data_IF_810648709459
#
_entry.id   IF_810648709459
#
_cell.length_a   1.000
_cell.length_b   1.000
_cell.length_c   1.000
_cell.angle_alpha   90.00
_cell.angle_beta   90.00
_cell.angle_gamma   90.00
#
_symmetry.space_group_name_H-M   'P 1'
#
loop_
_entity.id
_entity.type
_entity.pdbx_description
1 polymer ?
#
# COMPACT_ATOMS: atom_id res chain seq x y z
N UNK A 1 -2.44 -34.60 5.68
CA UNK A 1 -3.25 -34.31 6.89
C UNK A 1 -3.10 -32.77 6.58
N UNK A 2 -4.57 -32.62 6.24
CA UNK A 2 -4.63 -30.97 6.33
C UNK A 2 -4.77 -30.52 7.39
N UNK A 3 -3.94 -30.00 8.45
CA UNK A 3 -3.68 -28.87 9.26
C UNK A 3 -4.33 -27.81 8.40
N UNK A 4 -5.24 -27.79 9.69
CA UNK A 4 -5.78 -26.25 9.89
C UNK A 4 -5.63 -25.23 10.96
N UNK A 5 -4.63 -24.26 11.00
CA UNK A 5 -5.01 -23.44 11.92
C UNK A 5 -5.69 -22.94 12.76
N UNK A 6 -5.47 -23.51 14.08
CA UNK A 6 -6.96 -22.74 15.11
C UNK A 6 -6.32 -21.49 15.19
N UNK A 7 -7.60 -20.60 15.45
CA UNK A 7 -6.97 -18.94 14.86
C UNK A 7 -7.15 -18.94 16.57
N UNK A 8 -7.89 -19.30 17.69
CA UNK A 8 -7.93 -19.23 18.58
C UNK A 8 -7.24 -19.96 20.01
N UNK A 9 -5.95 -20.67 19.17
CA UNK A 9 -5.40 -21.25 19.99
C UNK A 9 -3.75 -20.72 19.83
N UNK A 10 -2.59 -19.97 20.43
CA UNK A 10 -1.61 -19.87 20.24
C UNK A 10 -0.52 -21.49 19.85
N UNK A 11 0.41 -20.77 19.60
CA UNK A 11 1.04 -22.16 18.89
C UNK A 11 1.87 -22.94 20.35
N UNK A 12 2.02 -22.26 21.37
CA UNK A 12 2.10 -23.34 23.02
C UNK A 12 0.76 -24.08 23.32
N UNK A 13 -0.44 -24.11 22.65
CA UNK A 13 -1.63 -24.84 22.83
C UNK A 13 -2.45 -23.62 24.04
N UNK A 14 -2.07 -22.65 24.04
CA UNK A 14 -3.17 -21.73 24.98
C UNK A 14 -4.00 -21.07 24.11
N UNK A 15 -5.44 -20.50 25.50
CA UNK A 15 -6.42 -20.01 24.45
C UNK A 15 -6.32 -18.38 24.04
N UNK A 16 -6.57 -18.03 22.89
CA UNK A 16 -6.74 -16.79 22.31
C UNK A 16 -7.82 -16.11 22.93
N UNK A 17 -7.97 -14.83 23.17
CA UNK A 17 -9.27 -14.27 23.94
C UNK A 17 -9.15 -12.80 22.64
N UNK A 18 -10.72 -11.78 23.45
CA UNK A 18 -10.23 -10.95 22.79
C UNK A 18 -9.03 -9.75 22.86
N UNK A 19 -8.73 -10.14 24.14
CA UNK A 19 -7.20 -9.17 24.83
C UNK A 19 -5.97 -9.55 24.78
N UNK A 20 -5.63 -10.90 23.75
CA UNK A 20 -4.71 -11.68 23.36
C UNK A 20 -4.65 -11.77 21.95
N UNK A 21 -5.63 -11.41 21.56
CA UNK A 21 -5.46 -11.48 19.83
C UNK A 21 -4.25 -11.08 19.26
N UNK A 22 -3.94 -9.45 19.18
CA UNK A 22 -2.93 -8.89 18.97
C UNK A 22 -1.79 -9.53 19.16
N UNK A 23 -0.74 -10.45 19.65
CA UNK A 23 0.05 -11.39 19.83
C UNK A 23 -0.20 -12.51 19.14
N UNK A 24 -1.53 -12.91 18.62
CA UNK A 24 -2.14 -14.29 17.99
C UNK A 24 -1.62 -13.45 16.86
N UNK A 25 -2.05 -12.51 16.52
CA UNK A 25 -1.83 -11.89 15.30
C UNK A 25 -0.61 -11.68 14.75
N UNK A 26 0.70 -11.54 15.37
CA UNK A 26 1.98 -11.20 15.28
C UNK A 26 2.56 -12.48 15.16
N UNK A 27 2.05 -13.66 15.80
CA UNK A 27 2.32 -15.00 15.84
C UNK A 27 1.90 -15.78 14.51
N UNK A 28 1.02 -15.57 14.05
CA UNK A 28 0.51 -15.64 12.73
C UNK A 28 1.08 -14.90 11.75
N UNK A 29 1.07 -13.78 12.10
CA UNK A 29 2.75 -13.20 10.74
C UNK A 29 3.72 -13.28 11.09
N UNK A 30 4.58 -13.63 11.85
CA UNK A 30 5.20 -13.92 12.43
C UNK A 30 5.65 -15.57 11.44
N UNK A 31 4.92 -16.23 11.09
CA UNK A 31 4.66 -17.61 10.14
C UNK A 31 4.40 -17.01 8.73
N UNK A 32 3.53 -16.40 8.95
CA UNK A 32 3.03 -16.49 7.17
C UNK A 32 3.75 -15.46 6.28
N UNK A 33 4.80 -14.68 7.23
CA UNK A 33 4.91 -13.34 6.16
C UNK A 33 6.48 -14.30 5.18
N UNK A 34 7.24 -14.87 6.54
CA UNK A 34 8.30 -15.28 5.51
C UNK A 34 8.04 -16.74 4.47
N UNK A 35 7.19 -17.17 5.07
CA UNK A 35 6.94 -18.61 4.50
C UNK A 35 5.82 -18.26 3.08
N UNK A 36 4.49 -17.64 2.91
CA UNK A 36 4.25 -17.35 1.52
C UNK A 36 4.68 -16.00 1.10
N UNK A 37 5.19 -15.24 2.06
CA UNK A 37 5.57 -13.85 0.98
C UNK A 37 6.87 -13.46 0.84
N UNK A 38 7.50 -14.07 1.57
CA UNK A 38 9.16 -14.07 1.21
C UNK A 38 9.97 -13.36 2.27
N UNK A 39 9.17 -12.72 3.36
CA UNK A 39 9.68 -11.54 4.25
C UNK A 39 9.10 -10.42 3.74
N UNK A 40 9.72 -9.53 4.33
CA UNK A 40 9.29 -7.84 4.09
C UNK A 40 10.77 -7.23 3.68
N UNK A 41 10.81 -6.03 3.25
CA UNK A 41 11.78 -5.20 2.81
C UNK A 41 12.17 -4.55 3.94
N UNK A 42 13.70 -4.29 4.07
CA UNK A 42 14.28 -3.73 5.52
C UNK A 42 13.14 -2.26 5.44
N UNK A 43 13.70 -2.16 6.91
CA UNK A 43 12.77 -0.84 7.50
C UNK A 43 13.63 0.68 6.36
N UNK A 44 12.41 1.45 6.10
CA UNK A 44 12.72 2.51 5.79
C UNK A 44 13.75 3.27 6.50
N UNK A 45 14.58 4.39 5.84
CA UNK A 45 14.86 5.14 6.82
C UNK A 45 13.99 6.25 6.82
N UNK A 46 13.80 6.88 6.07
CA UNK A 46 12.50 8.44 5.60
C UNK A 46 11.55 7.95 4.76
N UNK A 47 10.22 8.76 5.11
CA UNK A 47 9.96 9.25 4.05
C UNK A 47 9.38 10.22 3.60
N UNK A 48 9.64 11.17 2.69
CA UNK A 48 9.41 12.18 2.08
C UNK A 48 7.98 12.16 0.92
N UNK A 49 7.34 13.79 1.28
CA UNK A 49 6.41 13.50 0.41
C UNK A 49 6.31 14.93 -0.23
N UNK A 50 6.19 14.73 -1.61
CA UNK A 50 6.36 16.19 -2.04
C UNK A 50 5.12 16.51 -2.85
N UNK A 51 4.77 17.24 -3.27
CA UNK A 51 3.33 17.87 -4.03
C UNK A 51 3.78 18.39 -4.64
N UNK A 52 3.82 17.20 -6.15
CA UNK A 52 3.85 18.19 -7.88
C UNK A 52 2.84 18.76 -8.45
N UNK A 53 1.68 18.87 -7.81
CA UNK A 53 0.42 19.56 -8.69
C UNK A 53 -0.55 19.39 -7.68
N UNK A 54 -1.54 20.57 -8.18
CA UNK A 54 -2.81 21.20 -7.41
C UNK A 54 -3.41 21.95 -8.36
N UNK A 55 -4.54 21.29 -8.89
CA UNK A 55 -5.49 21.52 -9.63
C UNK A 55 -6.87 21.83 -9.06
N UNK A 56 -7.87 21.98 -10.09
CA UNK A 56 -9.37 22.04 -9.98
C UNK A 56 -9.67 21.04 -10.92
N UNK A 57 -11.10 20.19 -11.37
CA UNK A 57 -11.27 19.90 -11.97
C UNK A 57 -12.64 20.34 -13.15
N UNK A 58 -12.25 20.34 -14.21
CA UNK A 58 -13.21 21.51 -14.78
C UNK A 58 -14.93 21.50 -14.61
N UNK A 59 -14.80 19.97 -14.64
CA UNK A 59 -15.95 19.25 -15.06
C UNK A 59 -17.04 19.05 -13.45
N UNK A 60 -16.21 18.88 -12.55
CA UNK A 60 -16.83 18.46 -11.56
C UNK A 60 -16.24 19.78 -10.19
N UNK A 61 -17.15 20.78 -9.77
CA UNK A 61 -17.61 21.79 -9.18
C UNK A 61 -16.91 21.21 -8.12
N UNK A 62 -15.78 22.30 -7.71
CA UNK A 62 -15.23 22.35 -6.13
C UNK A 62 -14.10 21.08 -5.97
N UNK A 63 -14.52 20.24 -6.44
CA UNK A 63 -13.47 19.10 -6.43
C UNK A 63 -12.00 19.24 -6.94
N UNK A 64 -11.45 19.51 -5.56
CA UNK A 64 -9.53 19.12 -6.42
C UNK A 64 -8.80 17.64 -6.88
N UNK A 65 -8.20 17.83 -7.65
CA UNK A 65 -6.66 17.11 -7.87
C UNK A 65 -5.65 17.27 -7.61
N UNK A 66 -4.83 16.54 -6.58
CA UNK A 66 -3.51 17.03 -5.87
C UNK A 66 -2.57 15.69 -6.86
N UNK A 67 -1.51 15.89 -7.10
CA UNK A 67 -0.13 14.83 -7.51
C UNK A 67 0.87 14.79 -6.20
N UNK A 68 1.25 13.81 -5.81
CA UNK A 68 2.52 14.08 -5.14
C UNK A 68 3.23 12.70 -5.01
N UNK A 69 4.54 13.06 -5.06
CA UNK A 69 5.31 12.07 -5.36
C UNK A 69 6.16 11.68 -3.44
N UNK A 70 5.86 10.25 -3.67
CA UNK A 70 6.19 9.70 -1.85
C UNK A 70 7.37 9.02 -2.46
N UNK A 71 8.77 9.60 -1.69
CA UNK A 71 10.10 9.18 -1.44
C UNK A 71 10.26 8.13 -0.37
N UNK A 72 10.81 7.23 -0.47
CA UNK A 72 10.85 6.19 0.60
C UNK A 72 12.64 5.84 0.64
N UNK A 73 13.16 5.95 1.58
CA UNK A 73 15.07 5.90 1.69
C UNK A 73 14.74 4.84 3.01
N UNK A 74 15.75 3.70 2.06
CA UNK A 74 16.30 2.61 2.50
C UNK A 74 17.45 2.72 2.46
N UNK A 75 18.23 1.87 3.66
CA UNK A 75 19.92 1.96 4.09
C UNK A 75 20.68 2.16 2.69
N UNK A 76 21.99 2.37 2.67
CA UNK A 76 22.53 2.42 1.58
C UNK A 76 22.46 3.34 0.50
N UNK A 77 21.63 4.20 0.73
CA UNK A 77 20.85 5.48 -0.09
C UNK A 77 20.19 4.83 -1.69
N UNK A 78 19.46 3.80 -0.90
CA UNK A 78 18.45 2.94 -2.02
C UNK A 78 17.36 4.10 -1.76
N UNK A 79 16.45 4.59 -2.78
CA UNK A 79 15.06 5.22 -2.91
C UNK A 79 14.19 5.04 -3.64
N UNK A 80 12.86 4.72 -3.37
CA UNK A 80 11.87 4.55 -4.17
C UNK A 80 10.72 5.46 -4.02
N UNK A 81 10.34 6.45 -5.61
CA UNK A 81 9.38 7.35 -5.49
C UNK A 81 7.86 6.83 -5.90
N UNK A 82 7.19 7.09 -4.90
CA UNK A 82 5.63 6.85 -5.79
C UNK A 82 4.98 7.41 -5.79
N UNK A 83 3.83 7.29 -6.85
CA UNK A 83 3.37 8.81 -7.31
C UNK A 83 1.40 8.10 -6.66
N UNK A 84 1.77 9.58 -6.10
CA UNK A 84 0.16 9.30 -5.18
C UNK A 84 -0.94 10.30 -5.84
N UNK A 85 -1.85 10.40 -6.68
CA UNK A 85 -2.85 10.64 -7.53
C UNK A 85 -4.36 10.60 -6.25
N UNK A 86 -4.83 12.34 -5.67
CA UNK A 86 -5.81 12.19 -4.78
C UNK A 86 -6.52 13.60 -5.46
N UNK A 87 -7.74 12.78 -5.43
CA UNK A 87 -9.68 13.41 -5.90
C UNK A 87 -9.77 13.81 -4.28
N UNK A 88 -10.12 15.15 -4.18
CA UNK A 88 -10.05 15.48 -2.96
C UNK A 88 -11.72 16.22 -3.04
N UNK A 89 -12.86 15.51 -2.25
CA UNK A 89 -14.00 16.46 -2.25
C UNK A 89 -14.20 17.76 -1.66
N UNK A 90 -15.08 19.10 -2.02
CA UNK A 90 -15.62 20.14 -1.69
C UNK A 90 -15.33 20.01 -0.38
N UNK A 91 -14.79 20.84 0.83
CA UNK A 91 -15.09 21.47 1.90
C UNK A 91 -13.69 21.36 2.81
N UNK A 92 -13.85 21.69 4.00
CA UNK A 92 -12.32 22.02 4.95
C UNK A 92 -11.68 20.23 5.22
N UNK A 93 -12.50 19.33 5.30
CA UNK A 93 -11.83 18.31 5.72
C UNK A 93 -11.88 18.33 7.54
N UNK A 94 -11.63 17.10 8.43
CA UNK A 94 -10.73 15.83 7.33
C UNK A 94 -11.49 14.86 7.05
N UNK A 95 -11.37 13.98 5.54
CA UNK A 95 -12.12 13.32 4.86
C UNK A 95 -11.29 11.96 4.85
N UNK A 96 -12.21 10.92 5.02
CA UNK A 96 -11.84 9.73 4.83
C UNK A 96 -11.18 9.53 3.58
N UNK A 97 -10.30 8.54 3.29
CA UNK A 97 -9.87 8.01 2.23
C UNK A 97 -10.15 6.26 1.83
N UNK A 98 -10.25 6.37 0.37
CA UNK A 98 -10.46 5.23 -0.51
C UNK A 98 -9.15 5.30 -0.77
N UNK A 99 -7.97 4.13 -0.47
CA UNK A 99 -6.78 3.79 -1.51
C UNK A 99 -7.34 3.04 -2.16
N UNK A 100 -6.81 2.71 -3.27
CA UNK A 100 -6.14 1.68 -4.60
C UNK A 100 -4.85 2.13 -4.64
N UNK A 101 -4.50 1.03 -4.65
CA UNK A 101 -2.68 0.74 -4.96
C UNK A 101 -2.78 -0.38 -6.38
N UNK A 102 -3.44 0.43 -7.39
CA UNK A 102 -3.15 -0.24 -8.19
C UNK A 102 -2.17 0.49 -9.55
N UNK A 103 -1.92 -0.29 -10.58
CA UNK A 103 -0.63 0.41 -11.19
C UNK A 103 -0.53 -0.83 -12.90
N UNK A 104 -1.00 -2.08 -12.85
CA UNK A 104 -1.16 -3.19 -13.33
C UNK A 104 -2.08 -3.61 -13.89
N UNK A 105 -3.42 -3.00 -13.85
CA UNK A 105 -4.76 -3.03 -14.16
C UNK A 105 -5.27 -1.68 -14.69
N UNK A 106 -6.63 -1.85 -14.35
CA UNK A 106 -7.29 -0.25 -14.52
C UNK A 106 -7.13 0.66 -13.50
N UNK A 107 -6.97 1.68 -13.20
CA UNK A 107 -7.24 2.74 -12.37
C UNK A 107 -8.45 2.66 -12.04
N UNK A 108 -8.99 3.57 -11.05
CA UNK A 108 -10.58 4.29 -10.91
C UNK A 108 -10.74 4.65 -12.42
N UNK A 109 -11.91 4.81 -13.11
CA UNK A 109 -12.63 5.41 -13.92
C UNK A 109 -13.52 6.94 -12.90
N UNK A 110 -13.59 7.44 -14.00
CA UNK A 110 -14.48 8.77 -13.29
C UNK A 110 -15.73 8.17 -12.47
N UNK A 111 -16.37 7.52 -13.00
CA UNK A 111 -18.00 7.02 -12.59
C UNK A 111 -17.53 6.23 -11.22
N UNK A 112 -16.29 5.87 -10.33
CA UNK A 112 -16.43 5.75 -9.21
C UNK A 112 -15.80 6.61 -8.28
N UNK A 113 -14.48 7.12 -8.78
CA UNK A 113 -14.27 8.38 -8.30
C UNK A 113 -15.33 9.36 -8.08
N UNK A 114 -16.55 9.63 -8.73
CA UNK A 114 -17.72 10.06 -8.69
C UNK A 114 -18.49 9.78 -7.15
N UNK A 115 -18.60 8.27 -7.40
CA UNK A 115 -19.33 7.56 -6.35
C UNK A 115 -18.38 7.78 -4.87
N UNK A 116 -17.26 7.93 -4.83
CA UNK A 116 -16.82 8.15 -4.07
C UNK A 116 -15.82 9.27 -3.17
N UNK A 117 -16.00 10.53 -4.01
CA UNK A 117 -16.30 12.27 -3.65
C UNK A 117 -17.75 12.23 -2.94
N UNK A 118 -19.00 11.89 -3.68
CA UNK A 118 -20.43 12.42 -3.25
C UNK A 118 -20.38 11.78 -1.86
N UNK A 119 -19.71 10.63 -1.50
CA UNK A 119 -20.02 10.42 -0.19
C UNK A 119 -18.63 11.22 0.95
N UNK A 120 -18.18 12.19 0.43
CA UNK A 120 -16.87 12.82 1.42
C UNK A 120 -16.02 12.03 1.22
N UNK A 121 -15.61 11.46 0.55
CA UNK A 121 -14.71 10.65 0.73
C UNK A 121 -13.40 11.10 -0.18
N UNK A 122 -12.32 11.26 0.13
CA UNK A 122 -11.20 11.32 -1.05
C UNK A 122 -11.05 9.66 -1.79
N UNK A 123 -10.77 10.18 -3.44
CA UNK A 123 -10.54 9.08 -3.87
C UNK A 123 -8.74 8.84 -4.12
N UNK A 124 -7.99 7.86 -3.75
CA UNK A 124 -6.63 7.99 -3.64
C UNK A 124 -5.92 6.63 -4.37
N UNK A 125 -5.37 7.11 -5.31
CA UNK A 125 -4.34 6.00 -6.46
C UNK A 125 -2.92 5.74 -6.11
N UNK A 126 -1.91 5.00 -6.06
CA UNK A 126 -0.90 4.64 -6.11
C UNK A 126 -0.72 3.89 -7.07
N UNK A 127 0.63 4.03 -8.05
CA UNK A 127 1.15 2.88 -8.77
C UNK A 127 1.89 2.06 -7.84
N UNK A 128 1.58 1.03 -7.27
CA UNK A 128 2.08 -0.43 -6.72
C UNK A 128 4.07 -0.13 -7.48
N UNK A 129 3.51 -0.30 -9.58
CA UNK A 129 4.19 -1.27 -10.00
C UNK A 129 5.81 -0.27 -9.70
N UNK A 130 5.68 0.85 -9.35
CA UNK A 130 6.81 1.86 -8.96
C UNK A 130 7.68 1.34 -8.00
N UNK A 131 7.09 0.40 -7.32
CA UNK A 131 7.44 -0.50 -6.07
C UNK A 131 8.07 -1.86 -6.52
N UNK A 132 7.14 -2.29 -7.11
CA UNK A 132 7.20 -3.49 -7.37
C UNK A 132 6.30 -4.04 -9.24
N UNK A 133 7.32 -3.91 -9.97
CA UNK A 133 6.46 -4.25 -10.97
C UNK A 133 5.59 -6.14 -11.16
N UNK A 134 4.38 -5.46 -11.72
CA UNK A 134 3.98 -6.78 -12.42
C UNK A 134 4.44 -7.02 -14.02
N UNK A 135 5.38 -7.64 -13.78
CA UNK A 135 6.21 -8.06 -14.90
C UNK A 135 6.83 -9.26 -14.97
N UNK A 136 6.67 -10.34 -15.19
CA UNK A 136 7.74 -11.61 -14.60
C UNK A 136 8.83 -11.43 -15.51
N UNK A 137 9.00 -11.40 -16.40
CA UNK A 137 10.83 -10.98 -17.33
C UNK A 137 11.27 -9.92 -16.73
N UNK A 138 10.83 -9.14 -16.27
CA UNK A 138 11.20 -7.85 -16.13
C UNK A 138 11.66 -7.13 -14.32
N UNK A 139 10.87 -7.74 -14.00
CA UNK A 139 10.35 -7.39 -12.49
C UNK A 139 11.19 -7.24 -11.24
N UNK A 140 12.52 -8.06 -11.39
CA UNK A 140 13.55 -8.22 -10.34
C UNK A 140 14.59 -6.71 -10.76
N UNK A 141 14.49 -6.42 -12.52
CA UNK A 141 14.99 -5.11 -12.34
C UNK A 141 14.49 -3.79 -11.84
N UNK A 142 13.53 -3.81 -11.27
CA UNK A 142 12.50 -2.53 -10.97
C UNK A 142 12.41 -2.13 -9.46
N UNK A 143 12.12 -1.49 -8.93
CA UNK A 143 11.76 -1.08 -7.31
C UNK A 143 12.51 -1.64 -6.48
N UNK A 144 11.94 -2.45 -5.53
CA UNK A 144 12.24 -2.98 -4.56
C UNK A 144 13.58 -3.87 -4.98
N UNK A 145 12.97 -4.58 -5.54
CA UNK A 145 14.00 -5.84 -6.08
C UNK A 145 15.41 -5.44 -7.17
N UNK A 146 15.30 -4.79 -7.15
CA UNK A 146 16.17 -3.64 -7.98
C UNK A 146 17.26 -3.52 -7.08
N UNK A 147 17.10 -2.48 -5.54
CA UNK A 147 17.95 -1.68 -4.89
C UNK A 147 17.92 -2.86 -3.70
N UNK A 148 17.30 -4.35 -3.50
CA UNK A 148 17.41 -5.40 -2.94
C UNK A 148 17.38 -6.96 -3.66
N UNK A 149 18.49 -7.11 -4.50
CA UNK A 149 18.94 -8.51 -5.40
C UNK A 149 18.38 -9.56 -4.83
N UNK A 150 19.27 -9.65 -3.42
CA UNK A 150 19.54 -10.64 -2.64
C UNK A 150 18.10 -11.22 -2.06
N UNK A 151 17.27 -10.22 -2.09
CA UNK A 151 15.98 -10.19 -1.28
C UNK A 151 15.12 -11.72 -1.64
N UNK A 152 14.62 -12.13 -0.57
CA UNK A 152 13.28 -13.32 -0.94
C UNK A 152 12.02 -12.60 -0.74
N UNK A 153 11.14 -11.46 -0.45
CA UNK A 153 10.66 -11.00 -0.17
C UNK A 153 9.80 -10.94 -1.46
N UNK A 154 8.07 -11.21 -1.44
CA UNK A 154 7.68 -11.27 -2.88
C UNK A 154 8.52 -12.53 -3.99
N UNK A 155 8.55 -13.71 -3.54
CA UNK A 155 8.77 -15.09 -4.19
C UNK A 155 7.51 -15.11 -5.34
#
# INVERSE_FOLDING_TARGET
>A
MHLKPDLFVFDDGSPVDANSWFHRRQELANTIIPHEFGGMPPQHESVDIIRRANSRIRDWPGVQYATYEVDVRFPGSHAISLTLSLWIPPGNGPFPVLLDGDGCWRYFNDQVIHSILQRGNIAASVDRTQAAADNKDAYRNTGLYRFFPEAEFGV
#
